data_IF_163076517854
#
_entry.id   IF_163076517854
#
_cell.length_a   1.000
_cell.length_b   1.000
_cell.length_c   1.000
_cell.angle_alpha   90.00
_cell.angle_beta   90.00
_cell.angle_gamma   90.00
#
_symmetry.space_group_name_H-M   'P 1'
#
loop_
_entity.id
_entity.type
_entity.pdbx_description
1 polymer ?
#
# COMPACT_ATOMS: atom_id res chain seq x y z
N UNK A 1 14.39 -10.64 -9.01
CA UNK A 1 13.81 -10.53 -7.41
C UNK A 1 12.10 -10.46 -8.32
N UNK A 2 11.37 -11.01 -7.07
CA UNK A 2 9.70 -11.11 -7.34
C UNK A 2 9.50 -9.07 -7.55
N UNK A 3 8.18 -9.04 -8.53
CA UNK A 3 7.88 -7.78 -8.64
C UNK A 3 6.35 -8.08 -7.74
N UNK A 4 6.58 -6.60 -7.27
CA UNK A 4 5.41 -6.34 -6.54
C UNK A 4 4.41 -5.30 -6.95
N UNK A 5 3.19 -4.97 -6.95
CA UNK A 5 2.38 -3.98 -6.92
C UNK A 5 1.93 -3.75 -5.91
N UNK A 6 1.95 -2.02 -5.82
CA UNK A 6 1.25 -1.71 -4.81
C UNK A 6 -0.02 -0.57 -5.04
N UNK A 7 -1.31 -1.42 -4.45
CA UNK A 7 -2.44 -0.37 -5.02
C UNK A 7 -3.22 0.07 -4.06
N UNK A 8 -3.10 1.65 -4.21
CA UNK A 8 -4.02 2.38 -3.20
C UNK A 8 -5.73 2.02 -3.04
N UNK A 9 -6.39 1.49 -2.07
CA UNK A 9 -7.81 1.34 -2.23
C UNK A 9 -8.62 1.84 -1.36
N UNK A 10 -9.36 2.87 -2.25
CA UNK A 10 -10.72 3.96 -1.22
C UNK A 10 -12.08 3.16 -1.39
N UNK A 11 -12.86 3.20 -0.68
CA UNK A 11 -14.42 2.70 -0.45
C UNK A 11 -14.23 2.27 -2.01
N UNK A 12 -14.47 3.53 -3.09
CA UNK A 12 -15.17 3.18 -3.92
C UNK A 12 -14.01 3.33 -5.42
N UNK A 13 -12.82 3.02 -5.25
CA UNK A 13 -11.94 3.21 -6.50
C UNK A 13 -10.49 2.67 -5.89
N UNK A 14 -10.08 2.43 -6.50
CA UNK A 14 -8.80 1.50 -6.70
C UNK A 14 -7.87 2.11 -7.39
N UNK A 15 -6.64 2.72 -7.49
CA UNK A 15 -5.45 3.16 -7.76
C UNK A 15 -4.68 2.31 -7.69
N UNK A 16 -4.16 1.53 -9.49
CA UNK A 16 -3.62 0.75 -9.12
C UNK A 16 -2.18 1.12 -9.91
N UNK A 17 -1.05 0.61 -8.94
CA UNK A 17 0.36 0.43 -9.43
C UNK A 17 0.62 -0.43 -10.89
N UNK A 18 0.84 0.34 -11.53
CA UNK A 18 1.63 -0.06 -13.32
C UNK A 18 2.57 -0.72 -13.24
N UNK A 19 3.68 -0.03 -12.43
CA UNK A 19 4.64 -0.17 -12.97
C UNK A 19 5.64 -1.17 -12.13
N UNK A 20 4.65 -1.33 -10.16
CA UNK A 20 5.50 -1.93 -9.60
C UNK A 20 6.94 -1.54 -8.70
N UNK A 21 7.09 -2.38 -8.31
CA UNK A 21 8.87 -2.35 -7.51
C UNK A 21 9.19 -3.73 -7.16
N UNK A 22 10.41 -4.22 -8.45
CA UNK A 22 11.24 -5.54 -7.38
C UNK A 22 11.25 -5.43 -6.29
N UNK A 23 11.42 -6.48 -5.48
CA UNK A 23 11.60 -7.04 -4.09
C UNK A 23 12.06 -8.20 -3.72
N UNK A 24 12.90 -8.20 -2.58
CA UNK A 24 13.25 -9.64 -1.89
C UNK A 24 12.65 -10.52 -1.82
N UNK A 25 11.67 -9.95 -1.27
CA UNK A 25 10.62 -11.12 -0.40
C UNK A 25 9.40 -10.55 0.18
N UNK A 26 8.85 -11.39 0.42
CA UNK A 26 7.13 -10.71 1.00
C UNK A 26 7.36 -9.66 2.02
N UNK A 27 7.47 -10.33 3.09
CA UNK A 27 9.02 -9.14 4.11
C UNK A 27 8.76 -7.92 3.71
N UNK A 28 9.70 -7.99 2.50
CA UNK A 28 10.02 -6.66 1.87
C UNK A 28 9.16 -5.81 1.75
N UNK A 29 8.11 -6.47 0.64
CA UNK A 29 6.92 -5.77 0.44
C UNK A 29 6.22 -5.17 1.38
N UNK A 30 5.87 -5.89 2.20
CA UNK A 30 4.97 -5.40 3.86
C UNK A 30 5.54 -4.19 4.11
N UNK A 31 7.01 -3.90 4.35
CA UNK A 31 7.56 -2.99 5.09
C UNK A 31 7.41 -1.74 4.12
N UNK A 32 7.22 -1.90 2.42
CA UNK A 32 7.56 -0.73 1.27
C UNK A 32 5.78 -0.40 1.37
N UNK A 33 4.87 -1.24 1.68
CA UNK A 33 3.16 -0.75 1.79
C UNK A 33 3.08 -0.45 3.31
N UNK A 34 3.60 -0.65 4.61
CA UNK A 34 3.43 -0.03 5.45
C UNK A 34 3.96 1.58 5.43
N UNK A 35 4.97 1.70 4.86
CA UNK A 35 5.45 3.04 4.63
C UNK A 35 4.78 3.56 3.66
N UNK A 36 4.09 3.38 2.62
CA UNK A 36 3.56 4.10 1.61
C UNK A 36 2.04 4.39 2.39
N UNK A 37 1.56 3.32 3.09
CA UNK A 37 0.47 3.77 3.98
C UNK A 37 0.57 5.44 4.61
N UNK A 38 1.64 4.86 5.57
CA UNK A 38 2.18 6.39 6.30
C UNK A 38 1.80 7.99 5.91
N UNK A 39 3.46 7.62 4.53
CA UNK A 39 2.86 8.48 3.69
C UNK A 39 1.41 9.21 3.12
N UNK A 40 0.98 8.22 2.64
CA UNK A 40 -0.07 8.48 2.50
C UNK A 40 -1.49 9.66 3.18
N UNK A 41 -0.96 9.03 4.66
CA UNK A 41 -1.81 9.41 5.92
C UNK A 41 -1.56 10.49 5.94
N UNK A 42 0.23 10.90 5.90
CA UNK A 42 1.00 11.94 6.47
C UNK A 42 0.46 13.40 5.14
N UNK A 43 0.26 13.04 3.93
CA UNK A 43 -0.22 13.55 2.68
C UNK A 43 -1.59 13.98 2.65
N UNK A 44 -2.57 13.27 3.49
CA UNK A 44 -3.98 13.42 3.60
C UNK A 44 -4.11 14.43 5.15
N UNK A 45 -3.25 14.54 5.89
CA UNK A 45 -3.50 15.48 7.09
C UNK A 45 -2.56 16.46 6.45
N UNK A 46 -1.92 16.79 5.72
CA UNK A 46 -1.18 17.75 5.02
C UNK A 46 -1.97 18.54 4.28
N UNK A 47 -2.58 18.07 3.25
CA UNK A 47 -3.59 18.47 2.24
C UNK A 47 -4.68 18.76 2.46
N UNK A 48 -5.45 18.29 3.43
CA UNK A 48 -6.68 18.06 3.26
C UNK A 48 -7.58 17.42 3.18
N UNK A 49 -7.01 15.87 2.23
CA UNK A 49 -7.42 15.13 1.21
C UNK A 49 -7.77 13.96 2.66
N UNK A 50 -8.82 12.78 2.13
CA UNK A 50 -8.92 11.64 2.63
C UNK A 50 -8.05 10.37 2.03
N UNK A 51 -7.81 9.88 3.07
CA UNK A 51 -6.43 9.01 2.92
C UNK A 51 -7.25 7.60 2.39
N UNK A 52 -6.50 6.72 1.52
CA UNK A 52 -6.95 5.42 1.08
C UNK A 52 -7.28 4.23 2.63
N UNK A 53 -8.03 3.67 2.22
CA UNK A 53 -8.34 2.80 3.24
C UNK A 53 -7.46 1.59 3.22
N UNK A 54 -6.65 0.96 2.01
CA UNK A 54 -5.80 -0.03 2.47
C UNK A 54 -4.52 0.14 1.33
N UNK A 55 -3.74 -0.49 1.60
CA UNK A 55 -2.34 -0.55 0.26
C UNK A 55 -2.49 -2.29 0.34
N UNK A 56 -3.24 -2.68 -1.17
CA UNK A 56 -2.74 -4.12 -1.70
C UNK A 56 -2.06 -3.94 -2.29
N UNK A 57 -1.10 -5.24 -1.53
CA UNK A 57 0.38 -6.06 -2.28
C UNK A 57 0.11 -7.04 -3.06
N UNK A 58 -0.17 -6.79 -4.75
CA UNK A 58 -0.40 -7.90 -5.46
C UNK A 58 1.45 -8.43 -6.26
N UNK A 59 1.08 -9.58 -6.33
CA UNK A 59 2.35 -10.26 -7.09
C UNK A 59 2.20 -9.88 -8.49
N UNK A 60 3.02 -10.82 -9.08
CA UNK A 60 2.92 -10.56 -11.01
C UNK A 60 2.12 -10.91 -11.48
N UNK A 61 0.96 -12.15 -10.88
CA UNK A 61 0.60 -12.45 -11.58
C UNK A 61 -1.05 -11.86 -10.94
N UNK A 62 -1.12 -11.08 -10.27
CA UNK A 62 -2.32 -10.29 -10.01
C UNK A 62 -2.80 -10.88 -8.27
N UNK A 63 -2.36 -11.61 -8.00
CA UNK A 63 -2.89 -12.20 -6.73
C UNK A 63 -2.46 -11.26 -5.19
N UNK A 64 -3.56 -11.08 -4.42
CA UNK A 64 -3.51 -9.97 -3.60
C UNK A 64 -2.34 -10.86 -2.64
N UNK A 65 -0.98 -10.28 -1.74
CA UNK A 65 -0.81 -11.77 -0.88
C UNK A 65 -0.71 -10.40 0.42
N UNK A 66 -0.58 -9.23 0.55
CA UNK A 66 -0.29 -8.25 1.57
C UNK A 66 -1.45 -7.53 1.58
N UNK A 67 -2.42 -7.01 2.63
CA UNK A 67 -3.07 -6.11 2.60
C UNK A 67 -2.49 -5.19 4.22
N UNK A 68 -2.40 -3.87 3.68
CA UNK A 68 -2.40 -3.06 5.11
C UNK A 68 -3.36 -1.95 5.03
N UNK A 69 -3.82 -1.93 6.40
CA UNK A 69 -4.90 -0.92 6.52
C UNK A 69 -4.37 0.16 7.07
N UNK A 70 -4.27 1.34 6.55
CA UNK A 70 -3.64 2.85 6.88
C UNK A 70 -4.05 3.26 7.80
N UNK A 71 -5.53 2.84 8.61
CA UNK A 71 -6.09 2.98 9.83
C UNK A 71 -4.92 2.54 11.16
N UNK A 72 -4.40 0.90 10.25
CA UNK A 72 -3.79 0.26 11.41
C UNK A 72 -2.21 0.51 11.90
N UNK A 73 -2.10 1.32 10.69
CA UNK A 73 -0.27 1.94 10.70
C UNK A 73 -0.22 2.68 11.96
N UNK A 74 -0.93 3.50 12.06
CA UNK A 74 -0.96 4.83 13.35
C UNK A 74 -1.17 3.58 14.68
N UNK A 75 -1.95 2.67 14.67
CA UNK A 75 -2.23 2.02 15.98
C UNK A 75 -1.02 1.11 16.71
N UNK A 76 -0.15 1.25 15.59
CA UNK A 76 0.96 0.38 15.82
C UNK A 76 1.89 0.79 16.49
N UNK A 77 1.87 1.70 16.67
CA UNK A 77 2.63 3.49 16.70
C UNK A 77 2.63 3.53 18.47
#
# INVERSE_FOLDING_TARGET
MPLFHFNARTSDKLLADDEGEQLLDREAARSVAESSAREALLEAVKFGGKPPDDIQVTDAEGKVIVTVDVDEVIKRE
#
